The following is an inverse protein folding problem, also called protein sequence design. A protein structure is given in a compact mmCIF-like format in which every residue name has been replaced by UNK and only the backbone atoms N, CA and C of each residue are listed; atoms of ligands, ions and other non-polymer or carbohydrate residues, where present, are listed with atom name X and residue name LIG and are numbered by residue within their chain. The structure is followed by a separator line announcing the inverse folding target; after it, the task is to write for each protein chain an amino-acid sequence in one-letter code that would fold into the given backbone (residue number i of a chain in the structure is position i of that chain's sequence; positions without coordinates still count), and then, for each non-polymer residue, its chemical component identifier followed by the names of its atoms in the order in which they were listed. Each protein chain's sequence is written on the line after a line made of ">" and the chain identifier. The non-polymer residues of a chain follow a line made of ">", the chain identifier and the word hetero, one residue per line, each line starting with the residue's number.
data_IF_016366081841
#
_entry.id   IF_016366081841
#
_cell.length_a   1.000
_cell.length_b   1.000
_cell.length_c   1.000
_cell.angle_alpha   90.00
_cell.angle_beta   90.00
_cell.angle_gamma   90.00
#
_symmetry.space_group_name_H-M   'P 1'
#
loop_
_entity.id
_entity.type
_entity.pdbx_description
1 polymer ?
#
# COMPACT_ATOMS: atom_id res chain seq x y z
N UNK A 1 14.31 12.81 13.18
CA UNK A 1 14.91 13.42 11.82
C UNK A 1 14.51 12.62 11.05
N UNK A 2 14.43 11.19 10.93
CA UNK A 2 13.47 10.32 9.48
C UNK A 2 12.09 11.21 9.16
N UNK A 3 11.32 11.09 10.72
CA UNK A 3 9.41 11.37 9.86
C UNK A 3 9.77 13.24 9.36
N UNK A 4 10.65 13.96 9.88
CA UNK A 4 10.82 15.46 9.45
C UNK A 4 11.35 15.03 7.83
N UNK A 5 11.76 14.53 7.23
CA UNK A 5 12.41 14.16 5.53
C UNK A 5 11.32 13.88 5.03
N UNK A 6 10.00 12.67 5.36
CA UNK A 6 9.31 12.19 5.02
C UNK A 6 8.05 13.16 4.83
N UNK A 7 7.90 14.31 6.24
CA UNK A 7 7.05 14.95 5.64
C UNK A 7 7.59 16.34 4.87
N UNK A 8 8.53 16.41 4.48
CA UNK A 8 9.06 17.75 3.57
C UNK A 8 8.80 16.92 2.02
N UNK A 9 9.53 15.74 2.06
CA UNK A 9 9.31 14.96 0.56
C UNK A 9 7.77 14.61 0.12
N UNK A 10 6.77 14.14 1.24
CA UNK A 10 5.47 14.21 0.91
C UNK A 10 4.61 15.89 0.29
N UNK A 11 5.38 16.57 1.13
CA UNK A 11 4.43 18.15 0.86
C UNK A 11 5.49 18.55 -0.70
N UNK A 12 6.38 18.57 -0.78
CA UNK A 12 7.29 18.61 -2.34
C UNK A 12 6.55 17.98 -3.45
N UNK A 13 5.96 16.75 -3.20
CA UNK A 13 5.97 15.58 -3.70
C UNK A 13 4.31 16.20 -4.21
N UNK A 14 3.32 16.69 -3.77
CA UNK A 14 2.07 17.01 -3.37
C UNK A 14 2.15 18.99 -4.36
N UNK A 15 2.96 19.11 -4.45
CA UNK A 15 3.48 20.51 -5.26
C UNK A 15 2.79 20.49 -6.56
N UNK A 16 1.97 21.28 -7.26
CA UNK A 16 1.08 21.26 -8.88
C UNK A 16 2.31 22.25 -9.40
N UNK A 17 3.40 21.26 -10.22
CA UNK A 17 4.13 22.59 -10.76
C UNK A 17 3.73 23.19 -12.12
N UNK A 18 4.10 24.22 -12.94
CA UNK A 18 3.52 24.09 -14.33
C UNK A 18 3.60 22.86 -15.05
N UNK A 19 3.26 22.65 -16.06
CA UNK A 19 2.22 21.72 -16.45
C UNK A 19 3.92 21.04 -17.76
N UNK A 20 5.04 21.85 -17.56
CA UNK A 20 6.11 21.37 -18.65
C UNK A 20 6.47 20.90 -17.81
N UNK A 21 7.11 21.33 -16.28
CA UNK A 21 8.02 21.06 -15.34
C UNK A 21 7.38 19.64 -14.74
N UNK A 22 6.10 19.74 -14.68
CA UNK A 22 5.15 18.48 -14.18
C UNK A 22 5.67 17.19 -14.68
N UNK A 23 5.23 17.33 -16.20
CA UNK A 23 5.00 16.05 -17.26
C UNK A 23 6.81 16.24 -17.30
N UNK A 24 7.53 16.41 -16.88
CA UNK A 24 9.11 16.30 -17.14
C UNK A 24 9.66 15.14 -15.68
N UNK A 25 9.01 16.02 -14.80
CA UNK A 25 9.07 15.33 -13.36
C UNK A 25 8.40 13.89 -13.75
N UNK A 26 7.78 13.95 -14.12
CA UNK A 26 6.88 12.54 -14.25
C UNK A 26 6.95 11.52 -14.98
N UNK A 27 7.47 12.21 -16.05
CA UNK A 27 8.46 11.23 -16.92
C UNK A 27 9.47 10.42 -16.66
N UNK A 28 10.37 11.65 -15.72
CA UNK A 28 11.83 10.79 -14.92
C UNK A 28 11.63 9.83 -13.90
N UNK A 29 10.59 10.16 -13.02
CA UNK A 29 9.88 9.12 -12.54
C UNK A 29 9.19 8.00 -12.84
N UNK A 30 8.87 7.67 -13.96
CA UNK A 30 7.93 6.95 -14.58
C UNK A 30 9.28 5.92 -15.28
N UNK A 31 9.87 6.45 -16.01
CA UNK A 31 11.06 6.26 -16.68
C UNK A 31 12.61 5.57 -15.28
N UNK A 32 12.26 6.25 -14.37
CA UNK A 32 13.56 5.61 -13.25
C UNK A 32 13.17 4.83 -12.47
N UNK A 33 12.39 4.92 -12.14
CA UNK A 33 11.53 2.74 -11.85
C UNK A 33 11.06 1.76 -12.59
N UNK A 34 11.22 2.49 -13.89
CA UNK A 34 10.58 1.54 -14.65
C UNK A 34 9.48 0.94 -14.48
N UNK A 35 8.11 2.14 -14.24
CA UNK A 35 6.48 1.91 -14.06
C UNK A 35 5.96 1.42 -15.60
N UNK A 36 5.50 0.47 -15.20
CA UNK A 36 4.32 0.02 -16.87
C UNK A 36 2.90 1.21 -15.99
N UNK A 37 2.81 1.72 -17.71
CA UNK A 37 1.98 2.84 -17.48
C UNK A 37 0.45 1.87 -17.97
N UNK A 38 0.82 0.87 -18.57
CA UNK A 38 -0.24 0.42 -19.89
C UNK A 38 -1.82 0.35 -19.44
N UNK A 39 -1.99 0.16 -17.88
CA UNK A 39 -3.22 -0.10 -17.21
C UNK A 39 -4.01 1.89 -16.60
N UNK A 40 -2.38 2.55 -16.70
CA UNK A 40 -2.97 4.08 -15.96
C UNK A 40 -2.65 5.21 -17.43
N UNK A 41 -3.51 6.11 -16.56
CA UNK A 41 -3.27 7.23 -17.51
C UNK A 41 -2.14 7.94 -17.80
N UNK A 42 -1.56 8.72 -19.02
CA UNK A 42 -0.32 8.89 -19.12
C UNK A 42 0.33 9.79 -18.03
N UNK A 43 1.73 9.77 -18.01
CA UNK A 43 2.77 11.14 -16.80
C UNK A 43 2.23 12.20 -16.78
N UNK A 44 1.90 12.57 -18.23
CA UNK A 44 1.78 13.84 -18.56
C UNK A 44 0.35 14.23 -17.91
N UNK A 45 -0.68 13.72 -17.52
CA UNK A 45 -1.95 13.63 -17.06
C UNK A 45 -2.14 13.95 -15.66
N UNK A 46 -0.87 13.56 -14.74
CA UNK A 46 -0.93 13.85 -13.78
C UNK A 46 -0.60 15.19 -13.36
N UNK A 47 -1.07 15.85 -12.24
CA UNK A 47 -1.10 17.52 -11.66
C UNK A 47 0.18 17.32 -10.90
N UNK A 48 0.26 16.20 -9.92
CA UNK A 48 1.48 15.96 -9.21
C UNK A 48 2.08 15.03 -8.87
N UNK A 49 3.40 14.90 -8.49
CA UNK A 49 3.99 13.73 -8.45
C UNK A 49 2.96 12.23 -7.18
N UNK A 50 2.43 12.89 -6.45
CA UNK A 50 1.85 12.23 -5.46
C UNK A 50 0.31 11.41 -6.33
N UNK A 51 0.23 12.69 -7.13
CA UNK A 51 -1.33 12.36 -7.87
C UNK A 51 -0.81 10.90 -8.68
N UNK A 52 0.55 11.04 -9.42
CA UNK A 52 1.03 9.84 -10.18
C UNK A 52 1.17 8.70 -9.33
N UNK A 53 2.06 8.50 -8.39
CA UNK A 53 2.33 7.91 -7.26
C UNK A 53 0.91 7.06 -6.56
N UNK A 54 -0.16 7.41 -6.51
CA UNK A 54 -1.86 7.24 -5.93
C UNK A 54 -2.41 6.77 -7.34
N UNK A 55 -2.21 6.22 -8.45
CA UNK A 55 -2.89 6.58 -9.72
C UNK A 55 -4.00 5.54 -9.78
N UNK A 56 -4.88 5.79 -10.00
CA UNK A 56 -6.22 4.87 -10.36
C UNK A 56 -5.76 4.28 -11.62
N UNK A 57 -6.47 3.00 -11.70
CA UNK A 57 -6.51 2.32 -13.10
C UNK A 57 -7.67 2.99 -13.63
N UNK A 58 -7.46 2.50 -15.47
CA UNK A 58 -8.66 2.89 -15.74
C UNK A 58 -9.51 1.89 -16.43
N UNK A 59 -8.83 1.44 -16.15
CA UNK A 59 -10.41 -0.13 -15.97
C UNK A 59 -10.25 -0.86 -14.63
N UNK A 60 -11.20 -1.51 -13.86
CA UNK A 60 -10.96 -2.91 -12.90
C UNK A 60 -10.38 -3.94 -13.39
N UNK A 61 -9.35 -4.60 -12.64
CA UNK A 61 -8.78 -5.36 -13.40
C UNK A 61 -10.05 -6.34 -12.97
N UNK A 62 -9.99 -8.01 -13.97
CA UNK A 62 -11.00 -9.12 -13.78
C UNK A 62 -9.91 -9.60 -12.45
N UNK A 63 -11.15 -10.13 -12.08
CA UNK A 63 -10.02 -10.95 -10.55
C UNK A 63 -11.51 -12.50 -10.41
N UNK A 64 -11.01 -13.26 -9.44
CA UNK A 64 -12.01 -14.64 -9.23
C UNK A 64 -13.19 -13.97 -8.47
N UNK A 65 -13.93 -14.18 -8.82
CA UNK A 65 -15.45 -13.70 -7.26
C UNK A 65 -15.81 -14.61 -6.93
N UNK A 66 -15.34 -15.93 -6.88
CA UNK A 66 -16.22 -17.05 -6.30
C UNK A 66 -16.13 -16.96 -4.57
N UNK A 67 -16.73 -17.18 -3.72
CA UNK A 67 -17.31 -17.32 -2.02
C UNK A 67 -15.73 -17.56 -1.22
N UNK A 68 -14.60 -18.63 -2.28
CA UNK A 68 -13.58 -19.16 -1.71
C UNK A 68 -12.74 -18.57 -1.99
N UNK A 69 -12.78 -17.41 -2.83
CA UNK A 69 -11.30 -16.38 -3.37
C UNK A 69 -11.29 -15.45 -2.47
N UNK A 70 -10.04 -15.20 -2.08
CA UNK A 70 -9.71 -13.96 -1.39
C UNK A 70 -8.42 -13.47 -2.52
N UNK A 71 -8.94 -11.96 -3.29
CA UNK A 71 -7.63 -11.50 -4.03
C UNK A 71 -6.38 -10.58 -2.89
N UNK A 72 -5.76 -10.39 -4.23
CA UNK A 72 -4.42 -9.82 -3.27
C UNK A 72 -5.33 -8.32 -3.06
N UNK A 73 -4.96 -7.81 -1.82
CA UNK A 73 -5.33 -6.50 -1.66
C UNK A 73 -4.72 -5.14 -2.28
N UNK A 74 -3.47 -5.73 -2.42
CA UNK A 74 -2.61 -4.53 -3.18
C UNK A 74 -1.69 -5.42 -4.78
N UNK A 75 -0.98 -4.55 -5.47
CA UNK A 75 0.14 -5.09 -5.93
C UNK A 75 1.14 -5.24 -5.50
N UNK A 76 2.61 -5.73 -5.55
CA UNK A 76 3.64 -5.97 -4.39
C UNK A 76 4.47 -7.22 -4.79
N UNK A 77 5.26 -7.81 -3.98
CA UNK A 77 5.62 -8.58 -3.88
C UNK A 77 6.00 -9.66 -2.32
N UNK A 78 4.92 -10.51 -2.53
CA UNK A 78 4.95 -11.44 -1.02
C UNK A 78 6.58 -11.75 -0.59
N UNK A 79 6.59 -10.77 0.78
CA UNK A 79 8.10 -11.14 1.55
C UNK A 79 8.11 -12.29 2.31
N UNK A 80 6.54 -12.62 2.66
CA UNK A 80 6.20 -13.83 4.09
C UNK A 80 4.69 -13.55 4.29
N UNK A 81 4.76 -14.91 4.46
CA UNK A 81 3.34 -15.41 4.69
C UNK A 81 3.35 -16.63 5.91
N UNK A 82 1.84 -16.89 6.37
CA UNK A 82 2.37 -17.74 7.41
C UNK A 82 1.09 -17.88 8.44
N UNK A 83 0.93 -18.43 9.17
CA UNK A 83 0.39 -18.95 10.83
C UNK A 83 0.92 -17.78 11.88
N UNK A 84 0.48 -16.76 12.62
CA UNK A 84 0.99 -16.19 13.86
C UNK A 84 0.55 -16.94 14.72
N UNK A 85 0.71 -17.43 15.62
CA UNK A 85 0.14 -18.24 16.98
C UNK A 85 0.36 -17.37 17.72
N UNK A 86 -0.98 -16.55 19.09
CA UNK A 86 -0.80 -15.89 19.92
C UNK A 86 -0.62 -14.82 19.56
N UNK A 87 -0.46 -14.03 18.44
CA UNK A 87 -0.06 -12.60 17.87
C UNK A 87 1.09 -12.62 18.18
N UNK A 88 2.11 -13.60 17.54
CA UNK A 88 3.34 -13.60 17.85
C UNK A 88 4.07 -12.76 16.63
N UNK A 89 5.10 -12.39 16.49
CA UNK A 89 5.79 -11.70 15.83
C UNK A 89 5.75 -11.76 14.25
N UNK A 90 5.59 -10.76 13.54
CA UNK A 90 5.56 -10.90 12.12
C UNK A 90 7.13 -10.61 11.81
N UNK A 91 8.29 -10.98 11.06
CA UNK A 91 9.07 -9.92 10.42
C UNK A 91 9.03 -9.47 9.72
N UNK A 92 9.50 -7.82 9.76
CA UNK A 92 9.18 -6.86 8.61
C UNK A 92 10.50 -6.27 8.39
N UNK A 93 11.65 -6.64 7.46
CA UNK A 93 12.76 -6.08 7.42
C UNK A 93 13.86 -6.13 8.11
N UNK A 94 14.11 -7.32 9.21
CA UNK A 94 14.60 -8.11 10.24
C UNK A 94 13.73 -7.54 11.57
N UNK A 95 13.02 -6.61 11.68
CA UNK A 95 12.22 -6.55 12.74
C UNK A 95 11.15 -6.98 13.22
N UNK A 96 11.47 -7.84 14.83
CA UNK A 96 10.16 -8.57 14.52
C UNK A 96 8.92 -7.50 15.47
N UNK A 97 7.82 -7.71 14.79
CA UNK A 97 6.65 -6.85 15.75
C UNK A 97 5.16 -7.53 15.91
N UNK A 98 4.98 -7.34 17.14
CA UNK A 98 3.95 -8.11 17.63
C UNK A 98 2.39 -7.38 16.53
N UNK A 99 1.97 -8.69 16.30
CA UNK A 99 0.48 -8.40 15.55
C UNK A 99 -0.61 -7.36 16.32
N UNK A 100 -0.70 -7.60 17.40
CA UNK A 100 -1.15 -7.04 18.90
C UNK A 100 -0.63 -5.22 18.67
N UNK A 101 0.40 -5.19 18.46
CA UNK A 101 0.98 -4.06 18.47
C UNK A 101 1.29 -3.51 16.85
N UNK A 102 1.16 -4.06 16.18
CA UNK A 102 0.61 -3.43 14.73
C UNK A 102 -1.02 -2.91 14.82
N UNK A 103 -1.89 -4.12 15.03
CA UNK A 103 -2.85 -3.69 15.10
C UNK A 103 -3.79 -2.70 16.40
N UNK A 104 -2.76 -2.52 16.84
CA UNK A 104 -3.24 -1.71 18.37
C UNK A 104 -4.31 -2.40 19.20
N UNK A 105 -5.39 -1.77 19.68
CA UNK A 105 -6.72 -1.81 20.49
C UNK A 105 -7.75 -2.32 19.48
N UNK A 106 -7.89 -2.51 17.93
CA UNK A 106 -8.24 -2.96 16.98
C UNK A 106 -8.58 -4.79 16.98
N UNK A 107 -7.96 -5.63 17.75
CA UNK A 107 -8.20 -6.64 18.11
C UNK A 107 -8.71 -6.86 19.10
N UNK A 108 -9.83 -8.13 18.63
CA UNK A 108 -10.83 -8.63 19.77
C UNK A 108 -9.65 -9.60 20.76
N UNK A 109 -10.23 -9.22 22.10
CA UNK A 109 -9.84 -9.85 23.37
C UNK A 109 -10.11 -11.26 22.66
N UNK A 110 -10.98 -11.71 22.47
CA UNK A 110 -11.09 -13.23 22.03
C UNK A 110 -10.82 -13.79 21.05
N UNK A 111 -9.89 -13.02 19.81
CA UNK A 111 -8.95 -13.27 19.21
C UNK A 111 -7.72 -13.47 19.44
N UNK A 112 -6.95 -12.97 20.56
CA UNK A 112 -5.69 -13.07 21.08
C UNK A 112 -5.08 -13.98 21.40
N UNK A 113 -6.26 -15.34 21.19
CA UNK A 113 -5.43 -16.72 21.74
C UNK A 113 -5.70 -17.33 20.08
N UNK A 114 -6.21 -16.97 18.63
CA UNK A 114 -6.47 -17.32 17.83
C UNK A 114 -4.99 -17.60 16.75
N UNK A 115 -4.77 -18.76 15.97
CA UNK A 115 -4.30 -18.43 15.20
C UNK A 115 -4.85 -17.65 13.79
N UNK A 116 -3.97 -16.92 13.49
CA UNK A 116 -4.25 -15.86 12.10
C UNK A 116 -3.46 -15.80 11.25
N UNK A 117 -3.99 -16.13 9.87
CA UNK A 117 -3.31 -16.10 9.08
C UNK A 117 -2.36 -15.01 8.42
N UNK A 118 -1.23 -15.03 8.03
CA UNK A 118 -0.60 -13.67 7.55
C UNK A 118 -0.19 -13.40 6.34
N UNK A 119 -0.02 -12.14 5.12
CA UNK A 119 0.88 -12.43 4.24
C UNK A 119 1.73 -10.54 4.61
N UNK A 120 2.76 -10.75 4.21
CA UNK A 120 3.52 -9.62 4.22
C UNK A 120 3.94 -9.19 2.54
N UNK A 121 3.13 -8.09 2.18
CA UNK A 121 3.23 -7.75 0.86
C UNK A 121 3.89 -5.97 0.31
N UNK A 122 5.54 -6.37 0.20
CA UNK A 122 5.81 -4.96 -0.07
C UNK A 122 5.92 -4.25 -1.41
N UNK A 123 5.44 -2.70 -1.37
CA UNK A 123 4.91 -2.42 -2.33
C UNK A 123 6.17 -1.36 -2.34
N UNK A 124 6.75 -1.85 -3.96
CA UNK A 124 8.07 -0.73 -4.56
C UNK A 124 7.20 0.62 -4.97
N UNK A 125 8.24 1.42 -5.17
CA UNK A 125 7.86 2.64 -5.99
C UNK A 125 7.08 2.34 -7.22
N UNK A 126 7.42 1.61 -7.95
CA UNK A 126 6.54 0.80 -9.41
C UNK A 126 5.49 0.43 -9.39
N UNK A 127 5.06 -0.12 -8.33
CA UNK A 127 4.16 -0.84 -7.85
C UNK A 127 2.58 -0.01 -7.81
N UNK A 128 1.54 -0.48 -7.88
CA UNK A 128 0.08 0.37 -7.69
C UNK A 128 -0.04 0.78 -6.57
N UNK A 129 -0.27 1.57 -5.70
CA UNK A 129 -0.30 2.21 -4.38
C UNK A 129 -1.54 2.23 -3.77
N UNK A 130 -2.66 1.98 -4.58
CA UNK A 130 -3.87 1.58 -3.52
C UNK A 130 -3.83 0.12 -3.35
N UNK A 131 -5.02 -0.05 -2.29
CA UNK A 131 -5.18 -0.86 -1.88
C UNK A 131 -6.81 -1.20 -1.82
N UNK A 132 -7.45 -2.60 -2.53
CA UNK A 132 -8.82 -2.82 -2.47
C UNK A 132 -8.65 -3.94 -1.55
N UNK A 133 -10.51 -4.10 -1.20
CA UNK A 133 -11.41 -5.15 -0.38
C UNK A 133 -10.85 -6.58 -0.97
N UNK A 134 -10.19 -7.73 0.17
CA UNK A 134 -9.97 -8.45 -0.43
C UNK A 134 -11.27 -9.91 -0.94
N UNK A 135 -12.09 -9.30 -1.02
CA UNK A 135 -13.17 -10.14 -0.50
C UNK A 135 -14.59 -9.13 -0.15
N UNK A 136 -16.01 -9.36 0.06
CA UNK A 136 -17.06 -8.74 -0.03
C UNK A 136 -17.41 -8.59 1.68
N UNK A 137 -16.92 -7.04 2.02
CA UNK A 137 -16.77 -7.03 3.59
C UNK A 137 -17.30 -5.41 3.88
N UNK A 138 -17.68 -5.30 4.75
CA UNK A 138 -18.50 -4.13 5.40
C UNK A 138 -16.84 -4.14 6.62
N UNK A 139 -16.46 -2.34 6.47
CA UNK A 139 -15.47 -1.69 7.20
C UNK A 139 -16.44 -1.65 8.46
N UNK A 140 -16.23 -2.16 9.90
CA UNK A 140 -17.07 -1.25 11.26
C UNK A 140 -16.24 -0.18 11.37
N UNK A 141 -15.15 -0.29 11.19
CA UNK A 141 -14.08 0.49 12.19
C UNK A 141 -13.02 1.08 11.68
N UNK A 142 -11.95 2.22 11.92
CA UNK A 142 -10.77 2.23 11.21
C UNK A 142 -10.14 3.15 12.43
N UNK A 143 -8.97 2.65 12.70
CA UNK A 143 -7.68 3.17 13.36
C UNK A 143 -6.54 3.44 12.81
N UNK A 144 -6.40 4.92 13.21
CA UNK A 144 -4.91 5.15 12.78
C UNK A 144 -4.13 5.53 13.74
N UNK A 145 -3.19 4.50 13.79
CA UNK A 145 -1.89 4.52 14.05
C UNK A 145 -0.68 5.04 13.41
N UNK A 146 -0.26 5.94 14.27
CA UNK A 146 0.98 6.77 13.32
C UNK A 146 2.44 6.18 13.54
N UNK A 147 2.83 6.32 12.58
CA UNK A 147 4.22 5.91 12.47
C UNK A 147 5.34 6.77 12.98
N UNK A 148 6.13 5.83 13.50
CA UNK A 148 7.54 6.51 14.61
C UNK A 148 8.55 7.55 13.87
#
# INVERSE_FOLDING_TARGET
>A
MRGLISRIFGFVAAIKFPRFLQTFINEKYVSGFKIDMSEFKEPKEYESLTALFTRELQRPRDFDVSPQAFISPSDGTCLERGVSKELKAISVKGHEYGIAELLGDSIDRSERGAELEYVNIYLSPRDYHRYHAPCDMRILSALYVPGE
#
